data_IF_262970838366
#
_entry.id   IF_262970838366
#
_cell.length_a   1.000
_cell.length_b   1.000
_cell.length_c   1.000
_cell.angle_alpha   90.00
_cell.angle_beta   90.00
_cell.angle_gamma   90.00
#
_symmetry.space_group_name_H-M   'P 1'
#
loop_
_entity.id
_entity.type
_entity.pdbx_description
1 polymer ?
#
# COMPACT_ATOMS: atom_id res chain seq x y z
N UNK A 1 3.55 -12.57 -2.26
CA UNK A 1 4.61 -11.59 -2.80
C UNK A 1 4.94 -10.78 -1.13
N UNK A 2 6.11 -10.46 -1.30
CA UNK A 2 7.45 -9.90 -0.46
C UNK A 2 6.64 -8.34 0.24
N UNK A 3 6.94 -7.79 1.51
CA UNK A 3 6.94 -6.87 1.90
C UNK A 3 6.98 -5.70 0.77
N UNK A 4 8.12 -5.45 0.31
CA UNK A 4 9.23 -4.76 -0.22
C UNK A 4 8.46 -4.53 -1.51
N UNK A 5 8.31 -5.59 -2.27
CA UNK A 5 7.49 -5.59 -3.47
C UNK A 5 6.13 -4.99 -3.25
N UNK A 6 5.51 -5.45 -2.21
CA UNK A 6 4.11 -4.85 -2.15
C UNK A 6 4.21 -2.97 -1.80
N UNK A 7 4.98 -2.76 -0.93
CA UNK A 7 5.15 -1.02 -0.71
C UNK A 7 5.48 -0.38 -2.33
N UNK A 8 6.44 -1.20 -2.85
CA UNK A 8 7.04 -0.35 -4.21
C UNK A 8 5.28 -0.44 -5.60
N UNK A 9 4.29 -1.04 -5.08
CA UNK A 9 3.26 -1.04 -5.81
C UNK A 9 2.82 -0.30 -5.58
N UNK A 10 2.05 -0.35 -4.27
CA UNK A 10 0.93 0.34 -3.37
C UNK A 10 1.50 1.95 -3.96
N UNK A 11 3.10 2.53 -3.89
CA UNK A 11 3.62 3.50 -3.98
C UNK A 11 3.21 4.14 -5.44
N UNK A 12 3.34 2.76 -6.62
CA UNK A 12 3.04 3.73 -7.93
C UNK A 12 1.78 3.80 -8.25
N UNK A 13 0.94 3.05 -7.10
CA UNK A 13 -0.68 3.55 -6.98
C UNK A 13 -1.03 4.73 -6.72
N UNK A 14 -0.69 5.23 -5.57
CA UNK A 14 -0.39 6.05 -4.58
C UNK A 14 0.15 7.49 -6.08
N UNK A 15 1.05 7.37 -6.33
CA UNK A 15 1.61 7.97 -7.35
C UNK A 15 0.58 8.52 -8.98
N UNK A 16 0.19 7.48 -8.97
CA UNK A 16 -0.64 7.40 -10.33
C UNK A 16 -1.66 8.11 -10.05
N UNK A 17 -2.85 7.81 -9.12
CA UNK A 17 -4.31 8.07 -8.71
C UNK A 17 -3.86 9.07 -7.64
N UNK A 18 -3.07 9.42 -6.80
CA UNK A 18 -2.72 10.12 -5.91
C UNK A 18 -4.17 9.92 -4.92
N UNK A 19 -5.00 8.85 -4.71
CA UNK A 19 -5.94 8.22 -3.65
C UNK A 19 -6.06 6.96 -3.75
N UNK A 20 -5.91 6.42 -2.08
CA UNK A 20 -6.00 4.92 -2.76
C UNK A 20 -7.64 4.57 -1.30
N UNK A 21 -7.95 3.81 -1.85
CA UNK A 21 -8.95 2.77 -0.67
C UNK A 21 -8.18 1.84 -0.11
N UNK A 22 -7.71 0.96 1.35
CA UNK A 22 -7.39 0.67 1.96
C UNK A 22 -8.07 -1.16 1.31
N UNK A 23 -9.55 -0.99 1.14
CA UNK A 23 -10.45 -2.08 0.88
C UNK A 23 -9.33 -2.40 -0.38
N UNK A 24 -9.53 -1.73 -0.89
CA UNK A 24 -9.03 -2.09 -2.48
C UNK A 24 -7.93 -2.89 -2.83
N UNK A 25 -6.61 -2.12 -2.06
CA UNK A 25 -5.39 -2.61 -2.19
C UNK A 25 -5.26 -3.71 -1.54
N UNK A 26 -6.46 -3.63 -0.02
CA UNK A 26 -6.38 -5.27 0.50
C UNK A 26 -6.78 -6.36 -0.26
N UNK A 27 -7.78 -6.10 -0.99
CA UNK A 27 -8.23 -6.78 -1.96
C UNK A 27 -6.93 -7.42 -3.71
N UNK A 28 -6.99 -6.05 -3.75
CA UNK A 28 -5.84 -6.32 -4.60
C UNK A 28 -4.14 -7.09 -4.63
N UNK A 29 -3.65 -7.16 -3.21
CA UNK A 29 -2.90 -7.94 -2.77
C UNK A 29 -3.37 -9.29 -1.99
N UNK A 30 -4.61 -9.27 -1.73
CA UNK A 30 -4.68 -10.30 -0.88
C UNK A 30 -4.05 -10.71 -0.04
N UNK A 31 -4.36 -9.22 1.06
CA UNK A 31 -3.79 -9.49 2.14
C UNK A 31 -4.80 -8.41 3.24
N UNK A 32 -5.04 -8.28 4.79
CA UNK A 32 -5.90 -7.64 5.55
C UNK A 32 -6.08 -6.57 5.09
N UNK A 33 -7.16 -5.69 5.81
CA UNK A 33 -7.04 -4.25 5.85
C UNK A 33 -5.99 -3.51 6.94
N UNK A 34 -5.58 -4.24 8.09
CA UNK A 34 -4.37 -4.07 8.75
C UNK A 34 -3.25 -4.15 8.04
N UNK A 35 -3.18 -4.69 7.70
CA UNK A 35 -1.69 -5.42 7.05
C UNK A 35 -1.88 -3.84 5.72
N UNK A 36 -2.73 -3.93 5.03
CA UNK A 36 -2.00 -2.32 4.41
C UNK A 36 -2.18 -0.92 5.24
N UNK A 37 -2.98 -1.04 6.12
CA UNK A 37 -2.53 0.15 6.65
C UNK A 37 -1.32 -0.02 7.84
N UNK A 38 -0.52 -1.18 8.47
CA UNK A 38 0.65 -0.89 8.21
C UNK A 38 1.42 -0.27 7.12
N UNK A 39 1.37 -0.98 5.77
CA UNK A 39 2.00 -0.56 4.65
C UNK A 39 2.07 0.75 4.68
N UNK A 40 1.41 1.38 4.75
CA UNK A 40 0.95 2.67 4.52
C UNK A 40 1.30 3.31 5.23
N UNK A 41 1.39 3.24 6.07
CA UNK A 41 2.40 4.22 7.99
C UNK A 41 3.43 4.03 7.54
N UNK A 42 4.11 2.71 6.76
CA UNK A 42 5.77 2.75 6.77
C UNK A 42 6.04 3.65 6.22
N UNK A 43 5.35 3.58 4.64
CA UNK A 43 5.49 4.69 3.39
C UNK A 43 5.69 6.05 3.47
N UNK A 44 4.87 6.41 4.77
CA UNK A 44 4.44 7.89 5.49
C UNK A 44 5.72 8.41 6.27
N UNK A 45 5.76 7.20 7.22
CA UNK A 45 7.43 7.29 7.81
C UNK A 45 8.70 7.96 7.41
N UNK A 46 8.58 6.81 5.99
CA UNK A 46 9.64 7.03 5.54
C UNK A 46 10.05 8.33 4.34
N UNK A 47 8.41 8.76 4.51
CA UNK A 47 8.82 10.20 3.43
C UNK A 47 8.28 9.94 2.07
N UNK A 48 7.69 9.15 1.63
CA UNK A 48 7.26 8.93 0.20
C UNK A 48 6.10 8.97 -0.01
#
# INVERSE_FOLDING_TARGET
>A
MFMEERLEKILEIIQDKKKVLVKDLSEKFNVSESMIRKDLQRLEKEGK
#
